data_IF_226618717821
#
_entry.id   IF_226618717821
#
_cell.length_a   1.000
_cell.length_b   1.000
_cell.length_c   1.000
_cell.angle_alpha   90.00
_cell.angle_beta   90.00
_cell.angle_gamma   90.00
#
_symmetry.space_group_name_H-M   'P 1'
#
loop_
_entity.id
_entity.type
_entity.pdbx_description
1 polymer ?
#
# COMPACT_ATOMS: atom_id res chain seq x y z
N UNK A 1 -6.04 -3.46 13.67
CA UNK A 1 -5.75 -2.20 12.57
C UNK A 1 -6.90 -2.40 11.73
N UNK A 2 -7.63 -1.15 11.12
CA UNK A 2 -8.73 -0.63 9.91
C UNK A 2 -7.63 0.55 9.21
N UNK A 3 -7.30 -0.37 8.39
CA UNK A 3 -6.89 0.66 7.10
C UNK A 3 -8.32 0.93 6.00
N UNK A 4 -8.26 2.49 5.69
CA UNK A 4 -8.92 3.15 4.40
C UNK A 4 -8.23 2.51 3.11
N UNK A 5 -9.28 2.99 2.73
CA UNK A 5 -8.89 2.43 0.82
C UNK A 5 -7.64 3.40 0.14
N UNK A 6 -7.35 4.36 0.85
CA UNK A 6 -6.25 5.28 0.31
C UNK A 6 -5.32 4.96 0.88
N UNK A 7 -5.33 4.69 2.55
CA UNK A 7 -4.38 3.84 2.85
C UNK A 7 -3.89 2.34 2.57
N UNK A 8 -4.60 1.75 2.03
CA UNK A 8 -4.23 0.47 1.17
C UNK A 8 -3.90 0.65 -0.09
N UNK A 9 -4.14 1.38 -0.81
CA UNK A 9 -3.28 2.07 -1.80
C UNK A 9 -1.80 2.10 -1.87
N UNK A 10 -1.63 3.09 -0.72
CA UNK A 10 -0.13 4.03 -0.29
C UNK A 10 0.52 2.64 -0.01
N UNK A 11 -0.03 1.60 0.49
CA UNK A 11 0.86 0.64 1.57
C UNK A 11 1.18 -0.22 0.61
N UNK A 12 0.47 -0.98 -0.53
CA UNK A 12 0.36 -1.73 -1.76
C UNK A 12 1.53 -0.77 -2.65
N UNK A 13 1.50 0.23 -2.92
CA UNK A 13 2.28 0.69 -4.14
C UNK A 13 3.81 0.50 -3.62
N UNK A 14 4.13 1.07 -1.99
CA UNK A 14 4.96 1.32 -1.35
C UNK A 14 6.08 0.21 -1.47
N UNK A 15 5.00 -1.28 -0.78
CA UNK A 15 5.61 -1.92 -0.62
C UNK A 15 5.80 -2.57 -2.35
N UNK A 16 5.27 -2.93 -3.05
CA UNK A 16 5.74 -2.94 -4.53
C UNK A 16 6.70 -2.57 -5.00
N UNK A 17 6.83 -1.74 -5.03
CA UNK A 17 8.06 -0.15 -5.25
C UNK A 17 8.82 0.06 -5.16
N UNK A 18 8.73 -0.22 -4.11
CA UNK A 18 9.85 0.62 -3.41
C UNK A 18 10.72 -0.25 -2.02
N UNK A 19 9.71 -0.81 -1.67
CA UNK A 19 10.60 -2.08 -0.40
C UNK A 19 10.89 -2.95 -0.89
N UNK A 20 9.85 -3.80 -1.25
CA UNK A 20 10.33 -5.11 -2.30
C UNK A 20 10.46 -5.51 -3.38
N UNK A 21 10.00 -4.87 -4.38
CA UNK A 21 10.44 -4.76 -5.81
C UNK A 21 9.69 -5.81 -6.84
N UNK A 22 8.86 -5.43 -7.89
CA UNK A 22 7.97 -6.43 -8.50
C UNK A 22 8.14 -7.43 -8.70
N UNK A 23 9.56 -7.40 -9.12
CA UNK A 23 10.33 -8.81 -9.89
C UNK A 23 9.95 -9.85 -8.27
N UNK A 24 10.09 -9.29 -7.00
CA UNK A 24 10.05 -10.65 -5.55
C UNK A 24 8.74 -10.91 -5.53
N UNK A 25 8.09 -10.09 -5.72
CA UNK A 25 6.76 -9.54 -5.34
C UNK A 25 6.01 -11.08 -6.04
N UNK A 26 6.51 -10.91 -7.66
CA UNK A 26 5.79 -11.92 -8.34
C UNK A 26 6.16 -12.95 -8.21
N UNK A 27 7.48 -13.20 -7.35
CA UNK A 27 7.50 -14.57 -7.22
C UNK A 27 6.58 -15.08 -5.86
N UNK A 28 6.40 -14.53 -5.10
CA UNK A 28 5.37 -14.87 -3.65
C UNK A 28 3.97 -14.55 -3.88
N UNK A 29 3.31 -14.02 -4.98
CA UNK A 29 1.78 -13.57 -5.01
C UNK A 29 1.79 -13.99 -6.07
N UNK A 30 0.16 -14.78 -6.12
CA UNK A 30 -0.61 -15.04 -7.00
C UNK A 30 -0.85 -14.25 -8.33
N UNK A 31 -0.44 -14.53 -9.08
CA UNK A 31 -0.49 -13.92 -10.66
C UNK A 31 -1.45 -13.00 -11.17
N UNK A 32 -2.73 -13.71 -10.68
CA UNK A 32 -4.03 -13.11 -11.27
C UNK A 32 -4.40 -11.75 -10.21
N UNK A 33 -3.86 -12.26 -8.94
CA UNK A 33 -4.48 -11.62 -7.79
C UNK A 33 -3.73 -10.32 -7.81
N UNK A 34 -2.29 -10.18 -8.06
CA UNK A 34 -1.42 -9.36 -8.11
C UNK A 34 -1.48 -8.46 -9.63
N UNK A 35 -1.87 -8.88 -10.59
CA UNK A 35 -2.55 -7.84 -11.65
C UNK A 35 -3.50 -7.22 -11.21
N UNK A 36 -4.47 -7.58 -10.82
CA UNK A 36 -5.39 -7.09 -10.10
C UNK A 36 -5.32 -5.83 -8.82
N UNK A 37 -4.31 -5.99 -8.49
CA UNK A 37 -3.99 -5.15 -6.91
C UNK A 37 -3.38 -4.24 -8.08
N UNK A 38 -2.28 -4.02 -8.76
CA UNK A 38 -1.53 -3.30 -9.37
C UNK A 38 -2.76 -2.65 -10.06
N UNK A 39 -3.44 -3.40 -11.08
CA UNK A 39 -4.73 -2.29 -11.41
C UNK A 39 -5.76 -1.23 -10.72
N UNK A 40 -5.79 -2.31 -9.75
CA UNK A 40 -6.39 -0.74 -9.16
C UNK A 40 -5.83 -0.04 -8.06
N UNK A 41 -4.69 -0.10 -7.81
CA UNK A 41 -3.57 0.58 -7.39
C UNK A 41 -2.75 1.96 -8.59
N UNK A 42 -2.83 1.65 -9.51
CA UNK A 42 -2.39 2.54 -10.38
C UNK A 42 -4.06 3.41 -10.68
N UNK A 43 -5.08 2.69 -10.86
CA UNK A 43 -6.37 3.43 -10.86
C UNK A 43 -6.61 4.49 -9.59
N UNK A 44 -5.99 3.90 -8.36
CA UNK A 44 -6.62 4.82 -7.43
C UNK A 44 -5.42 5.46 -7.10
N UNK A 45 -4.45 5.83 -7.56
CA UNK A 45 -3.00 6.44 -7.21
C UNK A 45 -3.02 7.71 -8.06
N UNK A 46 -3.49 7.36 -9.19
CA UNK A 46 -3.96 8.25 -10.25
C UNK A 46 -4.78 9.75 -10.11
N UNK A 47 -5.76 9.21 -8.60
CA UNK A 47 -6.77 10.16 -7.73
C UNK A 47 -6.03 10.99 -7.16
N UNK A 48 -5.04 10.54 -6.17
CA UNK A 48 -4.08 10.96 -5.51
C UNK A 48 -3.18 12.05 -6.11
N UNK A 49 -2.95 13.13 -4.83
CA UNK A 49 -2.19 14.24 -5.16
C UNK A 49 -1.05 13.46 -4.10
N UNK A 50 -0.02 14.14 -4.09
CA UNK A 50 1.41 13.49 -3.43
C UNK A 50 1.08 14.09 -2.14
N UNK A 51 0.85 15.05 -1.96
CA UNK A 51 -0.09 15.38 -0.08
C UNK A 51 -1.02 14.73 0.40
N UNK A 52 -1.79 14.26 -0.56
CA UNK A 52 -2.75 13.00 -0.05
C UNK A 52 -1.98 11.68 0.29
N UNK A 53 -0.98 11.31 -0.77
CA UNK A 53 -0.24 10.13 -0.23
C UNK A 53 0.61 9.78 0.91
N UNK A 54 1.14 11.19 1.01
CA UNK A 54 1.89 11.17 2.58
C UNK A 54 1.48 11.51 3.55
N UNK A 55 0.19 11.97 3.34
CA UNK A 55 -0.99 11.93 4.84
C UNK A 55 -1.40 10.73 5.13
N UNK A 56 -1.59 9.56 3.54
CA UNK A 56 -2.59 8.49 3.83
C UNK A 56 -1.20 7.41 4.56
N UNK A 57 0.44 8.02 4.16
CA UNK A 57 1.53 7.08 4.86
C UNK A 57 1.43 7.30 5.86
N UNK A 58 1.46 8.37 6.49
CA UNK A 58 1.36 8.81 8.07
C UNK A 58 0.58 8.28 9.14
N UNK A 59 -0.66 8.18 8.73
CA UNK A 59 -1.73 7.45 8.96
C UNK A 59 -1.85 5.90 8.88
N UNK A 60 -1.42 5.31 8.24
CA UNK A 60 -0.86 3.85 8.12
C UNK A 60 0.39 3.60 9.19
N UNK A 61 1.03 4.52 9.41
CA UNK A 61 2.31 4.88 10.21
C UNK A 61 1.86 4.73 11.49
N UNK A 62 0.95 5.53 12.13
CA UNK A 62 0.31 6.03 13.20
C UNK A 62 -0.31 5.31 13.62
N UNK A 63 -1.36 3.91 12.57
CA UNK A 63 -2.01 2.77 13.06
C UNK A 63 -1.04 1.76 13.56
N UNK A 64 -0.04 1.73 12.39
CA UNK A 64 0.73 0.72 13.10
C UNK A 64 1.43 0.67 14.07
N UNK A 65 1.67 1.73 14.53
CA UNK A 65 2.37 2.31 15.80
C UNK A 65 1.87 1.83 16.83
N UNK A 66 0.52 2.52 17.35
CA UNK A 66 -0.50 2.24 17.81
C UNK A 66 -0.63 0.57 18.19
N UNK A 67 -0.59 -0.10 17.53
CA UNK A 67 -0.78 -1.68 17.35
C UNK A 67 0.69 -2.52 17.70
N UNK A 68 1.92 -1.74 17.23
CA UNK A 68 2.77 -2.03 18.24
C UNK A 68 3.13 -2.15 18.80
N UNK A 69 2.38 -1.13 19.64
CA UNK A 69 2.77 -0.80 21.33
C UNK A 69 2.07 -1.50 22.24
N UNK A 70 0.92 -2.11 21.65
CA UNK A 70 -0.20 -2.35 22.18
C UNK A 70 1.06 -4.20 22.82
N UNK A 71 1.50 -4.76 22.04
CA UNK A 71 1.98 -5.89 22.10
C UNK A 71 3.07 -5.72 23.23
#
# INVERSE_FOLDING_TARGET
MKLNKQEQTVIVGHLINNVIGLEVVKQHIDPQKLEKAVALHNEMNDDMTPKQCREALISVLDKTIDEFLKT
#
